data_IF_428478471556
#
_entry.id   IF_428478471556
#
_cell.length_a   1.000
_cell.length_b   1.000
_cell.length_c   1.000
_cell.angle_alpha   90.00
_cell.angle_beta   90.00
_cell.angle_gamma   90.00
#
_symmetry.space_group_name_H-M   'P 1'
#
loop_
_entity.id
_entity.type
_entity.pdbx_description
1 polymer ?
#
# COMPACT_ATOMS: atom_id res chain seq x y z
N UNK A 1 -20.51 -5.69 73.67
CA UNK A 1 -19.15 -4.71 74.38
C UNK A 1 -18.35 -4.17 72.69
N UNK A 2 -18.41 -2.91 72.89
CA UNK A 2 -17.50 -2.21 72.07
C UNK A 2 -16.41 -2.43 71.64
N UNK A 3 -15.45 -1.79 70.01
CA UNK A 3 -15.58 -0.59 69.95
C UNK A 3 -15.96 -0.08 67.95
N UNK A 4 -16.26 0.88 68.06
CA UNK A 4 -16.07 2.27 67.09
C UNK A 4 -14.60 2.17 66.73
N UNK A 5 -14.05 2.39 65.40
CA UNK A 5 -13.68 3.09 64.87
C UNK A 5 -13.90 4.29 63.78
N UNK A 6 -14.15 5.79 63.91
CA UNK A 6 -13.51 7.07 63.63
C UNK A 6 -12.22 6.40 62.86
N UNK A 7 -11.99 7.32 61.80
CA UNK A 7 -12.49 8.96 61.87
C UNK A 7 -12.05 9.27 60.47
N UNK A 8 -12.71 10.20 59.48
CA UNK A 8 -12.12 11.63 58.60
C UNK A 8 -10.87 11.52 58.24
N UNK A 9 -10.67 11.70 56.89
CA UNK A 9 -10.31 13.17 56.62
C UNK A 9 -10.40 13.15 54.81
N UNK A 10 -10.73 13.95 54.55
CA UNK A 10 -10.28 15.03 53.40
C UNK A 10 -8.85 14.54 52.12
N UNK A 11 -9.36 14.32 51.17
CA UNK A 11 -9.10 14.33 50.05
C UNK A 11 -9.48 14.95 49.30
N UNK A 12 -8.97 16.11 48.99
CA UNK A 12 -8.19 16.76 47.61
C UNK A 12 -9.62 16.72 45.99
N UNK A 13 -10.40 17.93 45.84
CA UNK A 13 -9.71 18.80 45.48
C UNK A 13 -8.77 18.74 44.12
N UNK A 14 -8.85 17.60 43.73
CA UNK A 14 -8.24 17.56 42.53
C UNK A 14 -8.91 16.83 41.22
N UNK A 15 -9.94 17.58 41.04
CA UNK A 15 -11.18 17.18 39.87
C UNK A 15 -11.70 18.14 38.85
N UNK A 16 -10.89 18.78 38.68
CA UNK A 16 -11.50 19.66 37.49
C UNK A 16 -10.14 20.57 36.50
N UNK A 17 -9.17 19.50 35.93
CA UNK A 17 -8.43 19.76 34.87
C UNK A 17 -7.61 18.85 34.01
N UNK A 18 -9.12 17.61 33.77
CA UNK A 18 -8.33 16.68 33.20
C UNK A 18 -9.70 16.43 31.71
N UNK A 19 -10.48 17.61 31.51
CA UNK A 19 -11.46 17.25 30.03
C UNK A 19 -11.50 18.14 29.31
N UNK A 20 -10.23 18.55 29.17
CA UNK A 20 -10.28 19.37 27.71
C UNK A 20 -8.95 19.04 26.45
N UNK A 21 -8.82 17.60 25.97
CA UNK A 21 -8.09 17.27 25.65
C UNK A 21 -8.32 16.31 24.17
N UNK A 22 -9.31 16.05 23.88
CA UNK A 22 -10.04 14.56 23.19
C UNK A 22 -10.60 15.14 21.92
N UNK A 23 -10.51 16.26 21.41
CA UNK A 23 -10.75 16.80 20.40
C UNK A 23 -10.03 17.18 19.01
N UNK A 24 -8.25 17.43 19.41
CA UNK A 24 -7.94 17.78 18.45
C UNK A 24 -6.65 17.02 17.67
N UNK A 25 -7.21 15.66 17.22
CA UNK A 25 -6.70 14.90 17.40
C UNK A 25 -6.78 13.23 16.18
N UNK A 26 -7.37 13.58 15.21
CA UNK A 26 -8.05 12.58 14.27
C UNK A 26 -8.55 13.03 13.11
N UNK A 27 -8.02 13.73 12.51
CA UNK A 27 -7.84 13.70 10.55
C UNK A 27 -5.97 12.99 10.04
N UNK A 28 -6.01 11.83 10.73
CA UNK A 28 -5.01 11.42 9.70
C UNK A 28 -5.64 10.63 8.70
N UNK A 29 -5.79 11.18 7.48
CA UNK A 29 -5.52 10.77 6.46
C UNK A 29 -5.40 9.60 6.37
N UNK A 30 -6.21 8.37 6.13
CA UNK A 30 -5.69 7.09 5.63
C UNK A 30 -4.79 7.09 4.96
N UNK A 31 -3.58 6.70 4.54
CA UNK A 31 -2.98 6.67 3.43
C UNK A 31 -3.49 5.80 2.68
N UNK A 32 -3.31 6.40 1.27
CA UNK A 32 -4.14 5.59 -0.04
C UNK A 32 -3.27 4.08 0.61
N UNK A 33 -4.79 3.36 0.73
CA UNK A 33 -4.37 1.77 1.01
C UNK A 33 -3.19 1.11 -0.56
N UNK A 34 -1.84 0.87 0.11
CA UNK A 34 -1.39 0.44 -0.91
C UNK A 34 -2.06 -0.63 -1.61
N UNK A 35 -1.97 -0.39 -3.12
CA UNK A 35 -3.03 -1.06 -4.14
C UNK A 35 -2.91 -2.51 -3.56
N UNK A 36 -4.32 -3.25 -3.72
CA UNK A 36 -4.30 -4.50 -3.18
C UNK A 36 -3.61 -5.05 -4.41
N UNK A 37 -2.70 -6.33 -4.10
CA UNK A 37 -1.91 -6.82 -5.38
C UNK A 37 -3.32 -7.91 -6.06
N UNK A 38 -2.88 -6.85 -7.58
CA UNK A 38 -3.83 -7.38 -8.65
C UNK A 38 -3.84 -8.45 -9.11
N UNK A 39 -4.64 -9.62 -9.49
CA UNK A 39 -4.27 -10.95 -10.12
C UNK A 39 -3.20 -10.62 -10.85
N UNK A 40 -3.08 -9.89 -11.43
CA UNK A 40 -2.00 -9.56 -12.44
C UNK A 40 -0.64 -9.23 -12.18
N UNK A 41 -0.12 -8.49 -11.10
CA UNK A 41 0.72 -8.05 -10.04
C UNK A 41 0.99 -9.92 -9.60
N UNK A 42 -0.15 -10.37 -9.37
CA UNK A 42 0.10 -12.11 -8.66
C UNK A 42 1.19 -12.74 -9.91
N UNK A 43 0.71 -12.71 -10.84
CA UNK A 43 0.68 -13.49 -11.88
C UNK A 43 2.44 -13.04 -12.46
N UNK A 44 2.38 -11.73 -12.61
CA UNK A 44 4.21 -10.89 -12.75
C UNK A 44 4.97 -11.86 -12.19
N UNK A 45 4.43 -11.68 -10.56
CA UNK A 45 5.51 -12.33 -9.51
C UNK A 45 5.70 -13.61 -9.55
N UNK A 46 4.78 -14.25 -9.78
CA UNK A 46 4.96 -15.61 -9.83
C UNK A 46 5.56 -16.31 -11.04
N UNK A 47 5.28 -15.83 -12.58
CA UNK A 47 5.76 -16.39 -12.93
C UNK A 47 7.06 -15.53 -13.68
N UNK A 48 6.60 -14.45 -14.35
CA UNK A 48 8.37 -13.86 -14.30
C UNK A 48 9.54 -13.53 -13.54
N UNK A 49 9.42 -13.69 -12.47
CA UNK A 49 10.30 -13.78 -11.21
C UNK A 49 11.66 -14.41 -11.23
N UNK A 50 11.16 -15.69 -12.55
CA UNK A 50 12.09 -16.85 -12.12
C UNK A 50 13.45 -16.98 -12.78
N UNK A 51 13.89 -15.61 -14.21
CA UNK A 51 14.74 -15.78 -14.93
C UNK A 51 15.37 -14.55 -14.91
N UNK A 52 14.63 -13.66 -14.15
CA UNK A 52 15.46 -12.50 -14.30
C UNK A 52 14.74 -11.36 -13.61
N UNK A 53 15.04 -10.19 -13.25
CA UNK A 53 14.14 -8.75 -12.81
C UNK A 53 13.07 -8.69 -13.16
N UNK A 54 11.94 -8.61 -12.53
CA UNK A 54 10.86 -8.39 -13.11
C UNK A 54 10.89 -6.81 -13.96
N UNK A 55 10.18 -6.29 -14.65
CA UNK A 55 9.64 -5.64 -15.11
C UNK A 55 8.83 -4.84 -14.43
N UNK A 56 8.90 -3.22 -14.30
CA UNK A 56 7.74 -2.39 -13.41
C UNK A 56 6.70 -1.79 -15.07
N UNK A 57 6.03 -2.20 -15.05
CA UNK A 57 4.82 -1.81 -15.82
C UNK A 57 4.26 -0.35 -15.97
N UNK A 58 4.12 -0.06 -14.42
CA UNK A 58 4.16 1.68 -14.01
C UNK A 58 4.87 2.83 -14.97
N UNK A 59 6.22 1.84 -15.30
CA UNK A 59 7.03 2.66 -15.81
C UNK A 59 6.96 2.76 -17.45
N UNK A 60 6.33 1.86 -18.04
CA UNK A 60 5.89 2.04 -19.22
C UNK A 60 4.61 1.83 -20.19
N UNK A 61 4.72 3.05 -21.18
CA UNK A 61 3.78 2.87 -21.75
C UNK A 61 2.76 2.23 -22.14
N UNK A 62 1.59 2.18 -22.38
CA UNK A 62 1.02 0.83 -22.56
C UNK A 62 1.71 -0.20 -24.28
N UNK A 63 1.93 0.69 -24.54
CA UNK A 63 2.69 0.33 -26.27
C UNK A 63 3.84 -0.56 -25.90
N UNK A 64 4.67 -0.16 -24.76
CA UNK A 64 5.49 -0.50 -24.47
C UNK A 64 5.90 -1.66 -23.63
N UNK A 65 4.72 -1.76 -22.56
CA UNK A 65 4.52 -3.11 -21.85
C UNK A 65 4.16 -4.16 -23.06
N UNK A 66 3.06 -4.14 -23.86
CA UNK A 66 2.54 -5.41 -24.78
C UNK A 66 3.42 -5.58 -25.43
N UNK A 67 4.64 -4.88 -25.77
CA UNK A 67 5.47 -5.13 -26.98
C UNK A 67 6.21 -6.12 -25.98
N UNK A 68 6.40 -5.32 -24.62
CA UNK A 68 7.41 -6.52 -23.68
C UNK A 68 6.68 -8.06 -23.59
N UNK A 69 5.70 -8.30 -23.27
CA UNK A 69 4.87 -9.44 -23.12
C UNK A 69 5.23 -10.17 -24.54
N UNK A 70 4.71 -9.69 -25.67
CA UNK A 70 4.97 -10.03 -26.88
C UNK A 70 6.33 -10.96 -26.76
N UNK A 71 7.28 -10.07 -26.58
CA UNK A 71 8.77 -10.85 -26.58
C UNK A 71 8.88 -12.24 -25.69
N UNK A 72 7.98 -12.00 -24.58
CA UNK A 72 8.28 -13.10 -23.27
C UNK A 72 7.26 -14.41 -23.75
N UNK A 73 6.19 -13.88 -24.46
CA UNK A 73 5.01 -14.90 -25.10
C UNK A 73 5.90 -16.07 -26.42
N UNK A 74 7.26 -15.67 -27.14
CA UNK A 74 7.92 -16.18 -27.83
C UNK A 74 8.85 -17.16 -27.09
N UNK A 75 9.12 -17.01 -25.36
CA UNK A 75 10.08 -17.73 -24.79
C UNK A 75 9.63 -18.13 -23.84
N UNK A 76 8.27 -17.66 -22.99
CA UNK A 76 7.86 -18.53 -21.79
C UNK A 76 6.13 -19.08 -22.60
N UNK A 77 5.72 -20.18 -21.97
CA UNK A 77 5.19 -20.49 -22.25
C UNK A 77 3.64 -20.94 -20.91
N UNK A 78 2.76 -19.80 -21.05
CA UNK A 78 1.59 -19.84 -20.27
C UNK A 78 0.37 -19.45 -20.99
N UNK A 79 -0.79 -20.02 -19.83
CA UNK A 79 -1.79 -19.77 -21.04
C UNK A 79 -2.37 -18.41 -21.32
N UNK A 80 -3.77 -18.72 -22.41
CA UNK A 80 -3.53 -17.25 -22.56
C UNK A 80 -4.10 -16.43 -21.94
N UNK A 81 -5.07 -17.00 -20.90
CA UNK A 81 -5.75 -16.12 -19.98
C UNK A 81 -4.68 -15.28 -19.13
N UNK A 82 -3.82 -15.99 -18.68
CA UNK A 82 -2.60 -15.28 -18.02
C UNK A 82 -2.08 -14.45 -18.52
N UNK A 83 -2.00 -14.41 -19.97
CA UNK A 83 -1.52 -12.83 -20.93
C UNK A 83 -2.22 -12.07 -21.18
N UNK A 84 -3.67 -12.18 -21.12
CA UNK A 84 -4.44 -11.31 -21.57
C UNK A 84 -4.89 -10.70 -19.68
N UNK A 85 -4.17 -11.43 -18.77
CA UNK A 85 -4.19 -10.63 -17.57
C UNK A 85 -3.61 -9.66 -16.94
N UNK A 86 -2.16 -10.59 -17.51
CA UNK A 86 -1.32 -9.65 -17.57
C UNK A 86 -1.21 -8.10 -18.35
N UNK A 87 -1.65 -8.32 -19.93
CA UNK A 87 -1.85 -6.86 -20.25
C UNK A 87 -2.47 -5.89 -20.31
N UNK A 88 -3.88 -6.26 -18.63
CA UNK A 88 -4.23 -4.90 -17.71
C UNK A 88 -3.09 -4.57 -17.13
N UNK A 89 -1.94 -4.81 -16.69
CA UNK A 89 -1.15 -4.47 -15.92
C UNK A 89 -0.49 -2.98 -16.81
N UNK A 90 -0.85 -2.56 -18.36
CA UNK A 90 -0.61 -2.14 -19.18
C UNK A 90 -0.96 -0.34 -18.89
N UNK A 91 0.13 0.25 -17.99
CA UNK A 91 -0.43 1.94 -18.10
C UNK A 91 -0.88 2.67 -18.42
N UNK A 92 -2.05 3.58 -18.72
CA UNK A 92 -2.74 4.26 -19.53
C UNK A 92 -1.57 5.04 -19.49
N UNK A 93 -1.28 5.62 -21.17
CA UNK A 93 -0.23 6.34 -21.35
C UNK A 93 0.17 7.30 -20.42
N UNK A 94 1.68 6.78 -19.32
CA UNK A 94 1.88 7.12 -18.71
C UNK A 94 1.89 8.74 -18.25
N UNK A 95 0.95 9.30 -17.30
CA UNK A 95 0.69 10.25 -17.08
C UNK A 95 1.60 10.92 -16.63
N UNK A 96 2.51 11.90 -16.01
CA UNK A 96 3.71 12.06 -15.81
C UNK A 96 4.65 11.20 -15.62
N UNK A 97 6.15 11.44 -16.44
CA UNK A 97 7.38 11.03 -16.24
C UNK A 97 7.42 10.85 -14.30
N UNK A 98 7.79 10.02 -13.91
CA UNK A 98 8.61 9.84 -12.90
C UNK A 98 9.87 11.30 -13.17
N UNK A 99 9.88 12.35 -12.40
CA UNK A 99 11.14 13.06 -12.15
C UNK A 99 12.49 12.65 -12.95
N UNK A 100 13.30 12.68 -13.89
CA UNK A 100 15.05 12.68 -14.00
C UNK A 100 15.29 12.43 -12.02
N UNK A 101 16.19 11.66 -12.08
CA UNK A 101 16.86 11.14 -11.26
C UNK A 101 18.25 12.20 -11.71
N UNK A 102 18.70 12.95 -10.48
CA UNK A 102 20.06 14.16 -10.41
C UNK A 102 21.06 12.97 -11.49
N UNK A 103 21.40 13.38 -12.42
CA UNK A 103 22.94 12.74 -12.94
C UNK A 103 24.28 12.83 -11.96
N UNK A 104 24.68 11.81 -12.00
CA UNK A 104 26.23 12.25 -11.52
C UNK A 104 27.26 12.82 -12.71
#
# INVERSE_FOLDING_TARGET
MRPRAASRAAGSACLLLLALGCAAGQRMAAAPAAPEATPAHAILAKRCANCHRLPEPARMSRDRWLRALDRMRRRVRLPEAEWDTLATLAAADSAGAAAPAPGR
#
